data_IF_446965595896
#
_entry.id   IF_446965595896
#
_cell.length_a   1.000
_cell.length_b   1.000
_cell.length_c   1.000
_cell.angle_alpha   90.00
_cell.angle_beta   90.00
_cell.angle_gamma   90.00
#
_symmetry.space_group_name_H-M   'P 1'
#
loop_
_entity.id
_entity.type
_entity.pdbx_description
1 polymer ?
#
# COMPACT_ATOMS: atom_id res chain seq x y z
N UNK A 1 -7.78 -5.40 12.08
CA UNK A 1 -7.53 -4.87 11.44
C UNK A 1 -6.31 -5.00 11.39
N UNK A 2 -5.24 -5.45 10.31
CA UNK A 2 -3.74 -5.61 9.66
C UNK A 2 -3.72 -4.14 8.69
N UNK A 3 -2.59 -3.68 8.86
CA UNK A 3 -2.10 -2.79 7.88
C UNK A 3 -0.99 -3.00 7.79
N UNK A 4 -0.26 -3.05 5.93
CA UNK A 4 1.03 -3.77 5.97
C UNK A 4 1.12 -2.44 4.83
N UNK A 5 2.27 -1.65 4.52
CA UNK A 5 2.52 -1.35 3.51
C UNK A 5 3.97 -1.31 3.05
N UNK A 6 4.31 -1.15 2.02
CA UNK A 6 5.56 -1.07 1.05
C UNK A 6 5.52 0.20 -0.13
N UNK A 7 7.47 0.22 -0.02
CA UNK A 7 7.28 1.44 -1.08
C UNK A 7 7.51 0.81 -2.60
N UNK A 8 7.44 1.60 -3.48
CA UNK A 8 7.75 0.89 -4.90
C UNK A 8 9.21 0.69 -4.81
N UNK A 9 9.10 -0.87 -5.64
CA UNK A 9 10.18 -1.58 -5.93
C UNK A 9 10.59 -2.32 -4.83
N UNK A 10 9.61 -2.41 -3.58
CA UNK A 10 10.09 -2.89 -2.26
C UNK A 10 8.77 -3.85 -2.66
N UNK A 11 8.85 -5.62 -2.04
CA UNK A 11 7.74 -5.97 -1.95
C UNK A 11 7.27 -6.10 -0.67
N UNK A 12 5.41 -6.44 -0.55
CA UNK A 12 5.17 -6.50 0.88
C UNK A 12 5.17 -7.88 0.72
N UNK A 13 4.78 -8.45 2.17
CA UNK A 13 4.54 -9.53 2.78
C UNK A 13 3.32 -9.40 4.15
N UNK A 14 2.22 -10.32 3.63
CA UNK A 14 1.37 -10.39 4.44
C UNK A 14 1.30 -12.18 5.13
N UNK A 15 1.27 -11.56 6.40
CA UNK A 15 1.13 -13.04 7.53
C UNK A 15 -0.42 -12.88 8.22
N UNK A 16 -0.68 -13.96 8.31
CA UNK A 16 -1.76 -14.62 9.20
C UNK A 16 -1.32 -15.14 10.41
N UNK A 17 -2.01 -15.08 11.62
CA UNK A 17 -1.09 -16.45 12.71
C UNK A 17 -1.62 -17.71 12.48
N UNK A 18 -1.26 -18.60 13.00
CA UNK A 18 -1.73 -20.21 13.00
C UNK A 18 -2.11 -20.59 11.47
N UNK A 19 -3.25 -20.95 11.61
CA UNK A 19 -4.21 -21.14 10.45
C UNK A 19 -4.84 -20.26 10.05
N UNK A 20 -4.47 -18.91 10.40
CA UNK A 20 -6.24 -18.30 10.25
C UNK A 20 -5.74 -17.57 8.63
N UNK A 21 -6.32 -17.41 7.50
CA UNK A 21 -6.16 -16.94 6.15
C UNK A 21 -5.94 -15.31 6.12
N UNK A 22 -5.81 -15.02 4.92
CA UNK A 22 -5.92 -13.43 4.40
C UNK A 22 -7.25 -13.54 3.98
N UNK A 23 -7.69 -12.08 4.03
CA UNK A 23 -8.56 -11.50 3.64
C UNK A 23 -8.23 -10.04 3.55
N UNK A 24 -8.40 -9.33 2.14
CA UNK A 24 -8.34 -8.26 2.04
C UNK A 24 -9.20 -7.54 2.05
N UNK A 25 -9.66 -6.30 2.90
CA UNK A 25 -10.32 -5.02 3.22
C UNK A 25 -10.30 -4.23 2.22
N UNK A 26 -8.88 -3.71 2.27
CA UNK A 26 -8.98 -2.78 1.24
C UNK A 26 -7.38 -2.75 0.55
N UNK A 27 -7.19 -2.10 -0.81
CA UNK A 27 -5.78 -1.98 -1.05
C UNK A 27 -5.66 -0.97 -1.83
N UNK A 28 -4.56 0.09 -2.22
CA UNK A 28 -4.46 1.32 -2.95
C UNK A 28 -3.02 0.60 -3.48
N UNK A 29 -2.75 1.44 -4.61
CA UNK A 29 -1.33 1.39 -5.54
C UNK A 29 -1.83 2.79 -5.54
N UNK A 30 -0.88 3.27 -5.07
CA UNK A 30 -0.27 4.96 -4.96
C UNK A 30 0.00 5.47 -4.15
N UNK A 31 -0.49 7.48 -3.80
CA UNK A 31 0.11 7.73 -2.84
C UNK A 31 -1.19 9.10 -2.32
N UNK A 32 -1.05 8.71 -0.73
CA UNK A 32 -2.94 9.68 -0.36
C UNK A 32 -1.66 9.74 0.65
N UNK A 33 -0.46 10.17 0.66
CA UNK A 33 -0.01 10.95 1.98
C UNK A 33 1.98 11.91 1.59
N UNK A 34 2.11 12.97 1.28
CA UNK A 34 3.20 13.12 1.35
C UNK A 34 4.52 12.95 1.89
N UNK A 35 4.15 12.49 3.61
CA UNK A 35 4.86 11.91 4.02
C UNK A 35 5.36 10.07 4.17
N UNK A 36 4.68 9.46 3.27
CA UNK A 36 5.37 8.28 3.07
C UNK A 36 6.27 7.83 2.29
N UNK A 37 7.04 6.85 2.58
CA UNK A 37 8.00 6.84 1.10
C UNK A 37 8.69 7.68 0.32
N UNK A 38 9.72 8.21 1.03
CA UNK A 38 10.44 9.19 1.00
C UNK A 38 11.36 9.09 -0.21
N UNK A 39 11.35 10.14 -1.13
CA UNK A 39 11.69 10.79 -2.64
C UNK A 39 11.73 11.96 -2.96
N UNK A 40 11.97 12.24 -4.27
CA UNK A 40 12.54 13.39 -4.75
C UNK A 40 10.78 14.35 -4.47
N UNK A 41 11.08 15.61 -3.86
CA UNK A 41 9.49 16.45 -3.47
C UNK A 41 8.56 16.46 -4.51
N UNK A 42 9.00 16.62 -6.03
CA UNK A 42 8.13 16.40 -6.99
C UNK A 42 7.04 15.14 -7.29
N UNK A 43 8.11 14.64 -6.36
CA UNK A 43 7.25 12.70 -6.64
C UNK A 43 6.49 12.30 -5.62
N UNK A 44 6.45 13.28 -4.44
CA UNK A 44 5.54 13.48 -3.68
C UNK A 44 4.69 14.29 -3.29
N UNK A 45 4.38 15.13 -4.25
CA UNK A 45 3.58 16.16 -4.11
C UNK A 45 1.75 15.76 -4.59
N UNK A 46 1.62 14.55 -5.33
CA UNK A 46 0.56 13.93 -5.70
C UNK A 46 0.43 12.90 -4.73
N UNK A 47 -0.64 13.66 -4.08
CA UNK A 47 -1.53 13.08 -2.42
C UNK A 47 -2.88 12.46 -3.15
N UNK A 48 -3.17 12.88 -4.38
CA UNK A 48 -4.73 12.45 -4.97
C UNK A 48 -4.09 11.03 -5.83
N UNK A 49 -3.53 10.00 -5.79
CA UNK A 49 -2.85 9.21 -6.41
C UNK A 49 -3.99 7.70 -6.31
N UNK A 50 -4.70 7.13 -7.08
CA UNK A 50 -5.33 5.57 -6.89
C UNK A 50 -5.30 4.88 -7.61
N UNK A 51 -5.17 3.98 -7.18
CA UNK A 51 -5.32 3.00 -8.73
C UNK A 51 -6.92 1.79 -7.97
N UNK A 52 -7.80 1.81 -8.43
CA UNK A 52 -9.14 1.06 -7.96
C UNK A 52 -9.01 -0.15 -8.26
N UNK A 53 -8.37 -1.36 -9.13
CA UNK A 53 -7.64 -1.89 -9.39
C UNK A 53 -7.17 -3.18 -8.77
N UNK A 54 -6.11 -1.71 -7.50
CA UNK A 54 -5.42 -2.98 -6.78
C UNK A 54 -6.40 -3.32 -5.52
N UNK A 55 -7.75 -3.40 -5.34
CA UNK A 55 -8.03 -4.32 -4.26
C UNK A 55 -8.61 -6.01 -5.39
N UNK A 56 -8.30 -5.86 -6.52
CA UNK A 56 -8.70 -7.26 -7.80
C UNK A 56 -7.68 -8.49 -7.38
N UNK A 57 -6.42 -7.83 -7.25
CA UNK A 57 -5.41 -8.53 -7.17
C UNK A 57 -5.47 -9.56 -6.22
#
# INVERSE_FOLDING_TARGET
MRRELACEGYPIELRCPGSDVIMIETANYGRTDDKICDADPFQMENVQCYLPDAFKI
#
